data_IF_548205547062
#
_entry.id   IF_548205547062
#
_cell.length_a   1.000
_cell.length_b   1.000
_cell.length_c   1.000
_cell.angle_alpha   90.00
_cell.angle_beta   90.00
_cell.angle_gamma   90.00
#
_symmetry.space_group_name_H-M   'P 1'
#
loop_
_entity.id
_entity.type
_entity.pdbx_description
1 polymer ?
#
# COMPACT_ATOMS: atom_id res chain seq x y z
N UNK A 1 0.92 -18.93 -10.65
CA UNK A 1 0.15 -17.79 -10.26
C UNK A 1 0.55 -16.66 -9.02
N UNK A 2 0.01 -15.35 -9.24
CA UNK A 2 0.64 -14.22 -8.47
C UNK A 2 0.11 -14.16 -6.84
N UNK A 3 1.24 -14.04 -6.65
CA UNK A 3 0.38 -14.13 -4.98
C UNK A 3 -0.36 -12.66 -4.82
N UNK A 4 -0.38 -11.86 -5.15
CA UNK A 4 -1.34 -10.80 -5.55
C UNK A 4 -1.90 -10.45 -7.01
N UNK A 5 -3.67 -9.95 -7.32
CA UNK A 5 -3.67 -9.72 -8.40
C UNK A 5 -4.59 -8.40 -8.42
N UNK A 6 -4.37 -7.48 -9.22
CA UNK A 6 -5.20 -6.28 -9.56
C UNK A 6 -6.69 -6.20 -10.14
N UNK A 7 -7.30 -5.56 -9.28
CA UNK A 7 -8.78 -5.80 -9.79
C UNK A 7 -9.40 -4.57 -10.44
N UNK A 8 -10.52 -4.43 -10.85
CA UNK A 8 -11.04 -3.47 -10.96
C UNK A 8 -11.41 -2.34 -9.34
N UNK A 9 -12.20 -3.08 -8.96
CA UNK A 9 -12.71 -2.81 -7.69
C UNK A 9 -11.64 -2.34 -6.89
N UNK A 10 -10.20 -2.11 -7.25
CA UNK A 10 -9.76 -1.25 -6.37
C UNK A 10 -9.36 0.15 -6.95
N UNK A 11 -10.18 0.64 -7.95
CA UNK A 11 -9.83 1.50 -8.60
C UNK A 11 -10.36 3.06 -7.80
N UNK A 12 -9.61 3.98 -7.19
CA UNK A 12 -10.21 5.12 -6.84
C UNK A 12 -10.52 6.07 -7.83
N UNK A 13 -9.80 6.00 -8.94
CA UNK A 13 -10.73 7.22 -10.06
C UNK A 13 -9.59 8.03 -10.16
N UNK A 14 -8.52 8.33 -9.40
CA UNK A 14 -7.05 8.36 -8.76
C UNK A 14 -5.94 8.21 -9.64
N UNK A 15 -6.12 8.40 -11.12
CA UNK A 15 -5.47 7.44 -12.18
C UNK A 15 -3.81 7.74 -11.23
N UNK A 16 -3.24 8.69 -10.81
CA UNK A 16 -1.86 8.72 -10.37
C UNK A 16 -1.56 7.11 -9.49
N UNK A 17 -2.70 7.25 -8.47
CA UNK A 17 -2.98 6.47 -7.31
C UNK A 17 -3.06 5.01 -7.28
N UNK A 18 -4.09 4.79 -8.71
CA UNK A 18 -4.65 3.62 -9.28
C UNK A 18 -3.28 2.99 -10.09
N UNK A 19 -2.25 3.72 -10.55
CA UNK A 19 -1.21 3.28 -10.97
C UNK A 19 0.12 3.03 -9.62
N UNK A 20 0.14 3.74 -8.82
CA UNK A 20 0.86 3.16 -7.83
C UNK A 20 0.45 2.38 -7.16
N UNK A 21 -0.83 2.12 -6.87
CA UNK A 21 -1.18 0.61 -6.57
C UNK A 21 -1.13 -0.78 -7.03
N UNK A 22 -0.93 -0.41 -7.99
CA UNK A 22 -0.30 -1.62 -9.21
C UNK A 22 1.14 -1.78 -9.13
N UNK A 23 1.58 -1.28 -9.00
CA UNK A 23 3.39 -0.84 -8.53
C UNK A 23 3.69 -1.63 -7.39
N UNK A 24 2.52 -1.23 -6.00
CA UNK A 24 2.61 -2.11 -4.85
C UNK A 24 2.61 -3.56 -5.42
N UNK A 25 1.41 -4.13 -6.05
CA UNK A 25 1.05 -5.23 -6.08
C UNK A 25 2.55 -6.44 -7.50
N UNK A 26 3.27 -5.52 -8.14
CA UNK A 26 3.97 -6.09 -8.71
C UNK A 26 5.48 -6.19 -7.51
N UNK A 27 5.66 -5.36 -6.58
CA UNK A 27 6.70 -5.44 -5.65
C UNK A 27 6.17 -6.79 -4.89
N UNK A 28 5.07 -7.10 -4.19
CA UNK A 28 4.75 -7.99 -3.50
C UNK A 28 5.10 -8.91 -4.37
N UNK A 29 4.59 -9.21 -5.49
CA UNK A 29 4.73 -10.07 -6.31
C UNK A 29 5.88 -10.55 -6.43
N UNK A 30 6.88 -9.69 -6.74
CA UNK A 30 8.44 -9.78 -6.33
C UNK A 30 9.19 -10.66 -5.73
N UNK A 31 8.35 -9.97 -4.35
CA UNK A 31 8.86 -10.59 -3.28
C UNK A 31 8.60 -11.92 -2.93
N UNK A 32 7.10 -12.47 -3.23
CA UNK A 32 6.84 -13.94 -3.54
C UNK A 32 7.52 -14.65 -3.68
N UNK A 33 7.94 -14.12 -5.62
CA UNK A 33 8.85 -14.56 -6.53
C UNK A 33 10.10 -15.15 -5.82
N UNK A 34 10.59 -14.15 -5.33
CA UNK A 34 12.44 -14.43 -4.67
C UNK A 34 12.24 -15.49 -3.89
N UNK A 35 11.19 -15.44 -2.83
CA UNK A 35 11.09 -16.42 -1.58
C UNK A 35 10.75 -17.15 -2.17
N UNK A 36 9.72 -17.80 -3.14
CA UNK A 36 9.45 -19.49 -3.85
C UNK A 36 10.55 -19.80 -4.88
N UNK A 37 11.97 -19.49 -4.97
CA UNK A 37 13.02 -19.41 -5.77
C UNK A 37 13.90 -19.72 -5.09
N UNK A 38 13.50 -18.93 -3.23
CA UNK A 38 15.26 -19.33 -2.58
C UNK A 38 16.25 -18.80 -2.99
N UNK A 39 15.83 -17.61 -3.46
CA UNK A 39 16.76 -16.60 -3.49
C UNK A 39 17.80 -16.36 -2.49
N UNK A 40 18.86 -15.83 -2.46
CA UNK A 40 19.95 -15.16 -1.62
C UNK A 40 18.79 -14.03 -0.54
N UNK A 41 19.39 -14.31 0.57
CA UNK A 41 18.71 -13.70 1.64
C UNK A 41 18.83 -11.64 1.57
N UNK A 42 19.60 -11.26 0.81
CA UNK A 42 20.16 -10.03 0.40
C UNK A 42 19.00 -9.44 -0.73
N UNK A 43 19.01 -10.20 -1.53
CA UNK A 43 18.29 -9.83 -2.41
C UNK A 43 16.69 -9.53 -2.18
N UNK A 44 16.51 -10.50 -1.12
CA UNK A 44 14.52 -10.14 -0.44
C UNK A 44 14.61 -8.90 -0.16
N UNK A 45 15.67 -9.01 1.21
CA UNK A 45 15.86 -7.40 1.65
C UNK A 45 16.03 -6.57 1.31
N UNK A 46 16.53 -6.24 -0.35
CA UNK A 46 16.90 -5.38 -1.01
C UNK A 46 15.53 -4.91 -1.71
N UNK A 47 15.16 -6.04 -1.65
CA UNK A 47 13.35 -5.75 -2.31
C UNK A 47 12.01 -5.33 -1.63
N UNK A 48 12.46 -5.72 -0.26
CA UNK A 48 11.87 -5.48 1.01
C UNK A 48 11.61 -3.85 1.00
N UNK A 49 13.32 -3.48 1.06
CA UNK A 49 13.82 -2.19 1.48
C UNK A 49 12.55 -1.12 0.20
N UNK A 50 13.04 -1.87 -0.84
CA UNK A 50 12.07 -0.79 -2.04
C UNK A 50 10.41 -0.95 -1.51
N UNK A 51 10.24 -1.86 -1.16
CA UNK A 51 9.05 -1.74 -0.95
C UNK A 51 8.23 -0.76 0.76
N UNK A 52 9.29 -0.70 1.28
CA UNK A 52 9.42 0.43 2.81
C UNK A 52 9.45 1.54 2.29
N UNK A 53 10.37 2.14 1.35
CA UNK A 53 10.45 3.26 0.73
C UNK A 53 9.18 3.60 -0.40
N UNK A 54 8.60 2.95 -1.15
CA UNK A 54 7.15 2.99 -1.66
C UNK A 54 6.36 3.53 -0.83
N UNK A 55 6.38 2.50 0.48
CA UNK A 55 5.08 3.25 1.64
C UNK A 55 4.90 4.38 2.11
N UNK A 56 6.54 4.70 1.62
CA UNK A 56 6.44 6.54 2.76
C UNK A 56 6.54 7.30 1.69
N UNK A 57 6.59 7.23 0.16
CA UNK A 57 6.26 7.94 -0.53
C UNK A 57 5.31 7.78 -0.51
N UNK A 58 4.30 6.70 -0.74
CA UNK A 58 3.00 6.88 -1.71
C UNK A 58 2.11 7.72 -0.36
N UNK A 59 1.97 7.30 0.64
CA UNK A 59 1.40 7.91 1.51
C UNK A 59 1.70 9.16 1.41
N UNK A 60 2.51 9.75 1.75
CA UNK A 60 3.01 11.23 1.95
C UNK A 60 2.27 11.74 0.38
N UNK A 61 2.30 11.25 -0.36
CA UNK A 61 1.74 11.51 -2.07
C UNK A 61 -0.15 11.71 -1.57
N UNK A 62 -0.91 10.90 -1.19
CA UNK A 62 -2.38 10.78 -0.59
C UNK A 62 -2.15 11.66 0.27
N UNK A 63 -1.59 11.92 1.46
CA UNK A 63 -1.72 12.78 2.52
C UNK A 63 -1.61 14.16 1.81
N UNK A 64 -0.88 14.70 0.88
CA UNK A 64 -0.68 16.18 0.23
C UNK A 64 -1.80 15.98 -0.91
N UNK A 65 -2.13 15.00 -1.49
CA UNK A 65 -3.80 14.92 -2.14
C UNK A 65 -5.09 15.51 -1.20
N UNK A 66 -5.04 14.61 -0.17
CA UNK A 66 -6.16 15.09 0.54
C UNK A 66 -6.31 16.71 1.33
N UNK A 67 -4.83 16.93 1.45
CA UNK A 67 -4.63 18.11 1.78
C UNK A 67 -4.88 18.79 1.29
N UNK A 68 -4.44 18.93 -0.18
CA UNK A 68 -5.34 20.03 -1.51
C UNK A 68 -6.62 19.69 -2.13
N UNK A 69 -7.05 18.87 -1.79
CA UNK A 69 -8.50 18.94 -2.38
C UNK A 69 -9.21 19.04 -0.78
N UNK A 70 -8.85 19.26 0.10
CA UNK A 70 -9.64 20.41 1.45
C UNK A 70 -10.51 18.81 1.78
N UNK A 71 -10.55 17.79 1.66
CA UNK A 71 -10.58 16.70 1.93
C UNK A 71 -11.45 16.59 3.82
N UNK A 72 -12.27 16.39 4.15
CA UNK A 72 -12.87 16.51 5.47
C UNK A 72 -11.98 16.19 6.53
N UNK A 73 -12.09 17.07 7.23
CA UNK A 73 -10.32 16.89 8.31
C UNK A 73 -10.53 15.43 9.42
N UNK A 74 -11.99 15.13 9.26
CA UNK A 74 -12.04 13.91 10.59
C UNK A 74 -11.62 12.75 9.58
N UNK A 75 -12.08 12.86 8.28
CA UNK A 75 -11.81 11.29 7.58
C UNK A 75 -10.39 11.22 7.15
N UNK A 76 -9.64 12.72 7.21
CA UNK A 76 -8.61 13.20 6.43
C UNK A 76 -7.49 12.52 7.61
N UNK A 77 -7.74 12.52 9.23
CA UNK A 77 -7.39 12.07 10.44
C UNK A 77 -7.06 10.63 10.36
N UNK A 78 -8.72 9.48 10.20
CA UNK A 78 -8.58 8.96 10.08
C UNK A 78 -7.78 8.16 9.16
N UNK A 79 -7.62 8.72 8.29
CA UNK A 79 -6.39 8.20 7.10
C UNK A 79 -5.52 8.04 7.13
N UNK A 80 -4.56 9.20 7.85
CA UNK A 80 -3.46 9.30 8.27
C UNK A 80 -2.95 8.31 9.38
N UNK A 81 -3.95 8.24 10.40
CA UNK A 81 -3.87 7.35 11.74
C UNK A 81 -3.46 5.85 11.12
N UNK A 82 -4.98 5.34 9.56
CA UNK A 82 -4.21 4.27 9.26
C UNK A 82 -2.99 4.05 8.62
N UNK A 83 -2.20 5.18 7.93
CA UNK A 83 -1.34 5.06 6.90
C UNK A 83 -0.14 4.90 8.49
N UNK A 84 0.01 5.73 9.71
CA UNK A 84 0.91 5.12 10.72
C UNK A 84 1.07 4.19 11.47
N UNK A 85 -0.11 3.55 11.71
CA UNK A 85 -0.50 2.22 12.27
C UNK A 85 -0.09 0.98 11.84
N UNK A 86 -0.27 1.58 10.17
CA UNK A 86 0.04 0.11 9.61
C UNK A 86 2.06 0.34 9.45
N UNK A 87 2.69 1.78 8.92
CA UNK A 87 3.61 1.73 9.01
C UNK A 87 4.58 0.96 10.24
N UNK A 88 3.68 1.32 11.58
CA UNK A 88 4.10 0.62 12.43
C UNK A 88 4.45 -0.94 13.15
N UNK A 89 3.60 -1.38 12.89
CA UNK A 89 3.39 -2.60 12.31
C UNK A 89 3.88 -3.28 11.32
N UNK A 90 4.02 -2.92 10.16
CA UNK A 90 5.22 -3.18 9.00
C UNK A 90 6.41 -3.25 9.27
N UNK A 91 6.62 -2.52 10.34
CA UNK A 91 8.31 -2.19 10.25
C UNK A 91 8.78 -3.57 11.37
N UNK A 92 7.97 -3.77 12.39
CA UNK A 92 8.04 -5.05 13.30
C UNK A 92 7.87 -6.09 12.62
N UNK A 93 6.91 -6.20 11.61
CA UNK A 93 7.29 -7.50 10.62
C UNK A 93 8.31 -8.19 9.80
N UNK A 94 8.97 -6.11 9.50
CA UNK A 94 10.06 -6.72 9.03
C UNK A 94 11.59 -7.01 9.73
N UNK A 95 11.61 -6.60 10.61
CA UNK A 95 12.41 -7.11 11.98
C UNK A 95 12.17 -8.48 12.17
N UNK A 96 11.29 -9.21 12.38
CA UNK A 96 10.76 -10.51 12.31
C UNK A 96 11.37 -11.27 11.62
N UNK A 97 11.68 -10.54 10.51
CA UNK A 97 12.48 -11.72 9.19
C UNK A 97 11.22 -12.89 8.76
N UNK A 98 10.20 -13.00 9.09
CA UNK A 98 8.98 -14.03 8.55
C UNK A 98 8.66 -13.00 7.04
N UNK A 99 9.18 -13.43 5.98
CA UNK A 99 8.78 -12.98 4.70
C UNK A 99 7.40 -13.15 4.29
N UNK A 100 6.69 -14.66 4.26
CA UNK A 100 5.74 -14.85 4.45
C UNK A 100 4.54 -14.27 4.85
N UNK A 101 4.66 -14.33 6.53
CA UNK A 101 4.04 -13.72 7.69
C UNK A 101 4.10 -12.12 6.93
N UNK A 102 5.27 -10.97 6.79
CA UNK A 102 5.05 -9.64 6.19
C UNK A 102 4.40 -10.12 4.69
N UNK A 103 4.23 -10.80 3.90
CA UNK A 103 3.73 -10.31 2.71
C UNK A 103 2.43 -10.89 3.26
N UNK A 104 1.57 -11.49 3.84
CA UNK A 104 0.21 -11.94 3.96
C UNK A 104 -0.41 -10.79 4.50
N UNK A 105 0.53 -10.19 5.64
CA UNK A 105 -0.27 -8.67 6.50
C UNK A 105 -0.16 -7.78 5.79
N UNK A 106 0.90 -7.78 4.68
CA UNK A 106 0.91 -6.39 3.60
C UNK A 106 -0.19 -6.86 2.99
N UNK A 107 -0.24 -7.88 2.07
CA UNK A 107 -1.53 -8.26 0.89
C UNK A 107 -2.95 -7.80 2.01
N UNK A 108 -3.41 -8.64 3.04
CA UNK A 108 -4.49 -8.27 3.66
C UNK A 108 -5.04 -7.18 3.95
N UNK A 109 -4.01 -5.85 4.77
CA UNK A 109 -3.72 -4.84 4.83
C UNK A 109 -4.07 -3.83 3.55
N UNK A 110 -3.70 -4.25 2.83
CA UNK A 110 -3.84 -3.35 1.53
C UNK A 110 -4.94 -3.32 1.06
N UNK A 111 -5.64 -4.81 0.63
CA UNK A 111 -6.66 -4.52 0.33
C UNK A 111 -7.64 -3.94 0.97
N UNK A 112 -7.77 -4.23 2.53
CA UNK A 112 -8.97 -3.38 2.87
C UNK A 112 -8.50 -2.37 3.13
N UNK A 113 -7.64 -1.93 3.47
CA UNK A 113 -7.64 -0.13 3.27
C UNK A 113 -7.70 0.39 1.66
N UNK A 114 -7.49 -0.34 0.97
CA UNK A 114 -7.93 0.65 -0.79
C UNK A 114 -9.59 0.06 -0.59
N UNK A 115 -10.11 -0.53 -0.34
CA UNK A 115 -11.59 -0.98 -0.38
C UNK A 115 -12.24 -0.33 0.17
N UNK A 116 -11.79 0.37 1.51
CA UNK A 116 -12.39 0.92 2.50
C UNK A 116 -12.51 2.19 3.02
N UNK A 117 -10.96 2.67 2.28
CA UNK A 117 -10.25 3.62 3.19
C UNK A 117 -9.72 5.03 2.14
N UNK A 118 -9.40 4.38 1.22
CA UNK A 118 -8.28 5.17 -0.18
C UNK A 118 -9.46 5.18 -1.38
N UNK A 119 -10.48 4.76 -1.39
CA UNK A 119 -11.82 4.81 -2.26
C UNK A 119 -12.57 5.96 -1.92
N UNK A 120 -12.39 6.22 -0.54
CA UNK A 120 -13.34 7.56 -0.07
C UNK A 120 -12.89 8.94 -1.07
N UNK A 121 -11.62 9.15 -0.64
CA UNK A 121 -11.10 10.10 -1.16
C UNK A 121 -11.27 10.28 -2.79
N UNK A 122 -11.49 9.05 -3.71
CA UNK A 122 -11.57 9.06 -5.17
C UNK A 122 -13.39 9.81 -5.08
N UNK A 123 -14.31 9.16 -4.55
CA UNK A 123 -15.29 9.20 -4.36
C UNK A 123 -15.94 11.18 -3.83
N UNK A 124 -15.23 11.71 -3.05
CA UNK A 124 -15.02 12.83 -2.50
C UNK A 124 -14.98 13.82 -3.82
N UNK A 125 -13.38 13.44 -4.51
CA UNK A 125 -13.48 14.44 -5.62
C UNK A 125 -14.38 14.33 -6.95
N UNK A 126 -14.94 13.08 -6.75
CA UNK A 126 -16.25 13.17 -7.81
C UNK A 126 -17.32 13.77 -7.46
N UNK A 127 -17.20 13.92 -6.40
CA UNK A 127 -18.74 14.50 -5.44
C UNK A 127 -18.68 16.33 -5.82
N UNK A 128 -17.13 17.04 -5.90
CA UNK A 128 -17.11 17.94 -6.06
C UNK A 128 -17.39 18.56 -7.51
N UNK A 129 -16.75 17.71 -8.45
CA UNK A 129 -17.28 17.85 -9.94
C UNK A 129 -18.48 18.12 -10.25
#
# INVERSE_FOLDING_TARGET
MPFAEWDEIFETGVEEFDLQHKRMIQILNLIYSYYQRRLDKRMIEEVVHQLTDYFQKHFAAEEALMESIEYPEKEFAVHKNAHQEFLKAYLQKVQEGNIMELLKFVKNWWVSHVLHIDKRYGEFIKMKK
#
